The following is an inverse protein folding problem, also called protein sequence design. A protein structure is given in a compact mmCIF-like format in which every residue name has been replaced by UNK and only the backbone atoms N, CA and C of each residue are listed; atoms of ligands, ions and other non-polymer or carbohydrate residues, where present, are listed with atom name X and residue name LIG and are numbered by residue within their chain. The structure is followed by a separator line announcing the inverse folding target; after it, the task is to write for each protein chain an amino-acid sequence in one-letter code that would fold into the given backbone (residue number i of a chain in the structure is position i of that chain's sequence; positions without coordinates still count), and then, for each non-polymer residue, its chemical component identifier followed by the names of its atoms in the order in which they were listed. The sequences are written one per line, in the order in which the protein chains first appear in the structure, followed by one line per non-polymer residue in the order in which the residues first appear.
data_IF_631702559330
#
_entry.id   IF_631702559330
#
_cell.length_a   1.000
_cell.length_b   1.000
_cell.length_c   1.000
_cell.angle_alpha   90.00
_cell.angle_beta   90.00
_cell.angle_gamma   90.00
#
_symmetry.space_group_name_H-M   'P 1'
#
loop_
_entity.id
_entity.type
_entity.pdbx_description
1 polymer ?
#
# COMPACT_ATOMS: atom_id res chain seq x y z
N UNK A 1 45.06 -8.87 -39.77
CA UNK A 1 46.17 -8.33 -39.20
C UNK A 1 46.12 -7.48 -38.13
N UNK A 2 44.66 -6.42 -38.05
CA UNK A 2 44.38 -5.35 -37.23
C UNK A 2 44.06 -5.62 -35.68
N UNK A 3 43.85 -7.22 -35.24
CA UNK A 3 43.44 -7.62 -33.89
C UNK A 3 44.68 -7.50 -33.13
N UNK A 4 45.50 -7.77 -33.16
CA UNK A 4 46.71 -7.68 -32.33
C UNK A 4 46.81 -6.31 -31.90
N UNK A 5 47.36 -5.07 -32.29
CA UNK A 5 47.25 -3.94 -32.48
C UNK A 5 46.47 -3.89 -31.00
N UNK A 6 45.03 -3.91 -30.72
CA UNK A 6 44.31 -3.44 -29.83
C UNK A 6 44.09 -4.12 -28.29
N UNK A 7 44.98 -5.23 -28.71
CA UNK A 7 44.82 -5.82 -27.11
C UNK A 7 45.66 -5.54 -25.91
N UNK A 8 46.75 -5.13 -25.94
CA UNK A 8 47.62 -3.74 -24.20
C UNK A 8 46.57 -2.79 -24.50
N UNK A 9 45.29 -2.14 -25.73
CA UNK A 9 44.53 -1.01 -24.80
C UNK A 9 43.54 -1.51 -23.86
N UNK A 10 43.04 -3.27 -24.39
CA UNK A 10 41.67 -3.41 -23.94
C UNK A 10 41.57 -2.73 -22.44
N UNK A 11 42.89 -3.42 -21.53
CA UNK A 11 43.13 -3.59 -20.34
C UNK A 11 43.09 -2.18 -19.49
N UNK A 12 43.49 -0.98 -20.55
CA UNK A 12 43.95 0.36 -20.12
C UNK A 12 42.61 0.84 -19.94
N UNK A 13 41.32 0.64 -21.13
CA UNK A 13 40.35 0.94 -21.69
C UNK A 13 39.58 0.69 -20.10
N UNK A 14 39.82 -0.82 -19.78
CA UNK A 14 38.80 -1.45 -18.46
C UNK A 14 39.20 -1.00 -17.43
N UNK A 15 40.71 -0.31 -16.93
CA UNK A 15 41.05 0.25 -15.81
C UNK A 15 40.50 1.72 -15.89
N UNK A 16 40.24 2.47 -17.22
CA UNK A 16 39.25 3.83 -17.18
C UNK A 16 38.41 4.08 -16.98
N UNK A 17 37.43 2.62 -17.14
CA UNK A 17 36.06 2.55 -17.13
C UNK A 17 36.25 2.08 -15.21
N UNK A 18 36.62 1.37 -14.92
CA UNK A 18 36.20 1.28 -13.56
C UNK A 18 36.69 2.38 -12.65
N UNK A 19 37.38 3.44 -13.09
CA UNK A 19 38.06 4.69 -12.57
C UNK A 19 37.43 5.44 -12.55
N UNK A 20 36.66 6.02 -13.85
CA UNK A 20 35.18 6.70 -14.12
C UNK A 20 33.69 6.25 -13.67
N UNK A 21 33.61 5.20 -13.25
CA UNK A 21 32.02 4.49 -13.28
C UNK A 21 33.02 4.03 -11.70
N UNK A 22 32.48 5.28 -11.04
CA UNK A 22 32.66 4.50 -9.43
C UNK A 22 31.49 3.16 -9.25
N UNK A 23 31.87 1.92 -8.56
CA UNK A 23 30.76 1.35 -7.96
C UNK A 23 29.78 1.53 -7.20
N UNK A 24 28.71 1.84 -8.05
CA UNK A 24 27.66 2.77 -6.98
C UNK A 24 28.15 1.39 -6.02
N UNK A 25 28.01 1.89 -4.21
CA UNK A 25 28.06 0.80 -3.03
C UNK A 25 26.80 0.25 -3.40
N UNK A 26 26.71 -1.41 -3.87
CA UNK A 26 25.75 -2.24 -3.42
C UNK A 26 25.34 -1.74 -2.32
N UNK A 27 24.50 -0.80 -1.80
CA UNK A 27 23.65 -0.97 -0.36
C UNK A 27 23.53 -2.19 -0.48
N UNK A 28 23.96 -2.83 0.43
CA UNK A 28 23.68 -4.16 0.96
C UNK A 28 21.86 -4.24 1.30
N UNK A 29 21.66 -4.53 0.16
CA UNK A 29 20.09 -4.94 0.41
C UNK A 29 19.78 -5.90 1.65
N UNK A 30 19.68 -4.75 3.25
CA UNK A 30 19.16 -5.57 4.11
C UNK A 30 18.14 -7.03 3.59
N UNK A 31 19.07 -8.15 3.84
CA UNK A 31 18.32 -9.42 3.77
C UNK A 31 16.72 -9.49 4.62
N UNK A 32 15.84 -8.92 3.72
CA UNK A 32 14.75 -9.31 4.38
C UNK A 32 14.47 -10.42 4.33
N UNK A 33 14.16 -10.45 6.06
CA UNK A 33 13.66 -11.88 6.21
C UNK A 33 12.10 -11.68 6.83
N UNK A 34 11.20 -12.95 6.94
CA UNK A 34 10.56 -13.13 8.11
C UNK A 34 10.90 -12.74 9.45
N UNK A 35 10.42 -12.59 10.48
CA UNK A 35 10.16 -12.31 12.06
C UNK A 35 10.13 -13.41 13.16
N UNK A 36 8.87 -13.76 12.48
CA UNK A 36 7.84 -14.40 13.48
C UNK A 36 8.19 -16.38 12.62
N UNK A 37 8.19 -16.63 11.04
CA UNK A 37 8.19 -17.46 10.74
C UNK A 37 9.25 -18.47 10.95
N UNK A 38 9.08 -19.89 11.39
CA UNK A 38 9.51 -21.31 12.23
C UNK A 38 9.03 -22.58 11.53
N UNK A 39 10.34 -23.08 10.32
CA UNK A 39 9.67 -24.01 9.48
C UNK A 39 10.01 -25.58 10.59
N UNK A 40 10.39 -25.35 11.46
CA UNK A 40 10.49 -26.37 12.87
C UNK A 40 8.93 -26.34 12.94
N UNK A 41 8.13 -25.58 13.38
CA UNK A 41 7.03 -25.42 14.14
C UNK A 41 5.49 -25.89 12.52
N UNK A 42 6.50 -25.95 12.12
CA UNK A 42 5.18 -26.44 10.65
C UNK A 42 4.21 -27.79 11.42
N UNK A 43 5.23 -28.39 11.67
CA UNK A 43 4.18 -29.90 11.86
C UNK A 43 3.32 -29.96 12.99
N UNK A 44 3.23 -28.95 13.59
CA UNK A 44 2.21 -28.22 14.27
C UNK A 44 1.08 -26.91 14.05
N UNK A 45 0.11 -27.68 13.24
CA UNK A 45 -0.56 -26.43 12.83
C UNK A 45 -1.22 -25.24 13.52
N UNK A 46 -1.67 -25.56 14.36
CA UNK A 46 -1.95 -24.31 15.68
C UNK A 46 -0.97 -23.67 15.93
N UNK A 47 0.49 -24.04 15.83
CA UNK A 47 1.27 -23.09 16.29
C UNK A 47 1.86 -22.43 15.27
N UNK A 48 1.60 -23.14 13.66
CA UNK A 48 2.03 -22.61 13.02
C UNK A 48 1.16 -21.56 12.07
N UNK A 49 0.26 -21.61 12.12
CA UNK A 49 -1.27 -20.77 12.02
C UNK A 49 -0.81 -19.49 12.95
N UNK A 50 -0.41 -19.67 14.54
CA UNK A 50 -0.44 -18.40 15.31
C UNK A 50 0.98 -17.64 14.81
N UNK A 51 2.29 -18.29 14.13
CA UNK A 51 3.44 -17.41 13.41
C UNK A 51 3.00 -16.71 12.60
N UNK A 52 2.41 -17.87 11.55
CA UNK A 52 1.99 -17.22 10.17
C UNK A 52 0.54 -15.82 10.69
N UNK A 53 0.26 -15.74 11.50
CA UNK A 53 -0.76 -14.91 12.16
C UNK A 53 0.19 -13.20 13.06
N UNK A 54 1.34 -13.54 13.58
CA UNK A 54 1.73 -13.00 13.35
C UNK A 54 2.88 -12.08 12.47
N UNK A 55 3.40 -12.73 11.60
CA UNK A 55 4.41 -12.26 10.55
C UNK A 55 3.18 -11.50 9.80
N UNK A 56 1.81 -11.78 9.65
CA UNK A 56 0.42 -11.03 8.95
C UNK A 56 0.58 -9.56 9.66
N UNK A 57 0.51 -9.51 10.63
CA UNK A 57 0.67 -8.03 11.43
C UNK A 57 1.85 -7.56 11.20
N UNK A 58 3.16 -8.55 11.75
CA UNK A 58 4.69 -7.85 10.69
C UNK A 58 3.79 -6.27 9.94
N UNK A 59 3.32 -7.52 8.88
CA UNK A 59 3.50 -6.46 7.41
C UNK A 59 2.25 -5.84 7.16
N UNK A 60 1.06 -6.12 8.52
CA UNK A 60 0.32 -4.65 8.50
C UNK A 60 1.08 -3.74 9.47
N UNK A 61 1.72 -3.61 10.20
CA UNK A 61 2.54 -2.46 10.91
C UNK A 61 3.62 -1.71 10.08
N UNK A 62 4.43 -2.35 8.77
CA UNK A 62 5.03 -1.87 7.69
C UNK A 62 3.70 -1.34 7.21
N UNK A 63 2.53 -1.56 6.13
CA UNK A 63 1.99 -0.78 5.58
C UNK A 63 1.24 0.78 6.44
N UNK A 64 0.97 0.10 7.50
CA UNK A 64 0.62 1.29 8.51
C UNK A 64 1.73 2.81 8.46
N UNK A 65 3.03 2.12 8.44
CA UNK A 65 4.32 2.82 8.50
C UNK A 65 4.69 3.76 7.56
N UNK A 66 3.69 2.81 6.34
CA UNK A 66 3.58 3.75 4.96
C UNK A 66 2.63 4.37 4.60
N UNK A 67 1.29 4.54 5.55
CA UNK A 67 0.28 5.05 5.38
C UNK A 67 0.26 6.84 6.11
N UNK A 68 0.90 6.47 7.24
CA UNK A 68 1.68 7.69 8.60
C UNK A 68 3.24 8.74 7.47
N UNK A 69 3.39 7.88 6.18
CA UNK A 69 4.28 8.64 5.73
C UNK A 69 3.83 9.12 4.79
N UNK A 70 2.77 8.83 3.75
CA UNK A 70 2.02 9.40 2.74
C UNK A 70 2.45 11.06 2.62
N UNK A 71 1.70 11.58 3.75
CA UNK A 71 1.55 13.13 3.85
C UNK A 71 2.92 13.73 3.45
N UNK A 72 3.96 13.12 4.47
CA UNK A 72 5.32 13.94 4.44
C UNK A 72 5.89 13.47 2.93
N UNK A 73 5.62 12.39 2.66
CA UNK A 73 6.03 12.82 1.17
C UNK A 73 5.17 13.43 0.10
N UNK A 74 4.47 13.32 0.35
CA UNK A 74 3.52 14.48 -0.70
C UNK A 74 3.85 15.78 -0.62
N UNK A 75 4.50 16.10 0.43
CA UNK A 75 4.64 17.44 0.88
C UNK A 75 6.77 17.80 0.21
N UNK A 76 7.40 16.36 1.03
CA UNK A 76 8.92 16.42 0.47
C UNK A 76 9.28 15.91 -0.64
N UNK A 77 8.75 15.30 -1.44
CA UNK A 77 8.93 14.55 -2.48
C UNK A 77 10.00 13.45 -2.58
N UNK A 78 10.14 12.54 -1.35
CA UNK A 78 10.84 11.86 -1.32
C UNK A 78 10.15 10.26 -1.27
N UNK A 79 10.27 9.57 -2.34
CA UNK A 79 9.48 8.33 -2.98
C UNK A 79 10.18 7.01 -2.45
N UNK A 80 11.75 7.25 -2.35
CA UNK A 80 12.52 6.24 -2.25
C UNK A 80 11.78 5.27 -1.26
N UNK A 81 11.61 5.75 -0.25
CA UNK A 81 11.74 4.89 1.02
C UNK A 81 10.22 3.85 1.15
N UNK A 82 9.03 4.60 0.53
CA UNK A 82 7.72 4.15 0.16
C UNK A 82 7.80 2.69 -0.88
N UNK A 83 8.60 3.28 -1.77
CA UNK A 83 8.97 1.87 -2.64
C UNK A 83 9.83 0.90 -2.07
N UNK A 84 10.53 1.10 -1.08
CA UNK A 84 11.45 -0.07 -0.03
C UNK A 84 10.56 -0.54 0.21
N UNK A 85 10.05 -0.11 1.63
CA UNK A 85 8.67 -0.31 2.31
C UNK A 85 8.06 -1.26 1.50
N UNK A 86 7.35 -1.08 0.74
CA UNK A 86 6.57 -2.08 -0.54
C UNK A 86 7.32 -2.95 -1.05
N UNK A 87 8.26 -3.19 -1.49
CA UNK A 87 9.00 -4.45 -1.94
C UNK A 87 9.54 -4.78 -0.68
N UNK A 88 9.79 -4.57 0.61
CA UNK A 88 10.03 -5.68 1.55
C UNK A 88 8.28 -6.37 2.05
N UNK A 89 7.29 -5.42 1.70
CA UNK A 89 5.87 -6.45 2.08
C UNK A 89 5.78 -7.62 1.17
N UNK A 90 6.62 -7.23 -0.24
CA UNK A 90 6.23 -8.06 -1.11
C UNK A 90 7.26 -9.76 -0.88
N UNK A 91 8.22 -9.70 -0.06
CA UNK A 91 9.10 -10.51 0.21
C UNK A 91 8.53 -11.22 1.21
N UNK A 92 7.79 -10.70 1.92
CA UNK A 92 7.37 -11.06 3.18
C UNK A 92 6.11 -11.81 2.86
N UNK A 93 5.14 -11.28 1.71
CA UNK A 93 4.15 -11.89 1.29
C UNK A 93 4.32 -13.18 0.81
N UNK A 94 5.52 -13.48 -0.04
CA UNK A 94 5.71 -14.92 -0.54
C UNK A 94 6.23 -15.89 0.37
N UNK A 95 6.97 -15.25 1.01
CA UNK A 95 7.48 -16.47 2.45
C UNK A 95 5.92 -16.92 3.15
N UNK A 96 5.42 -15.84 3.85
CA UNK A 96 3.84 -16.24 3.89
C UNK A 96 3.24 -17.14 3.92
N UNK A 97 3.09 -16.84 2.28
CA UNK A 97 2.25 -18.01 1.25
C UNK A 97 2.90 -18.98 1.61
N UNK A 98 4.52 -19.10 0.84
CA UNK A 98 5.17 -20.76 1.27
C UNK A 98 4.87 -21.00 2.03
N UNK A 99 5.19 -20.64 3.54
CA UNK A 99 4.95 -20.68 4.52
C UNK A 99 3.43 -21.59 5.08
N UNK A 100 2.57 -21.04 5.14
CA UNK A 100 0.89 -21.14 4.78
C UNK A 100 0.91 -22.14 3.81
N UNK A 101 1.39 -22.39 2.51
CA UNK A 101 1.29 -23.65 1.67
C UNK A 101 2.04 -24.88 2.27
N UNK A 102 3.06 -24.78 2.93
CA UNK A 102 3.57 -25.86 3.73
C UNK A 102 2.56 -26.87 4.81
N UNK A 103 2.35 -25.81 5.44
CA UNK A 103 1.35 -25.68 6.94
C UNK A 103 -0.51 -26.66 6.21
N UNK A 104 -0.60 -26.36 5.17
CA UNK A 104 -1.98 -26.45 4.28
C UNK A 104 -1.99 -27.64 3.79
N UNK A 105 -0.19 -28.27 3.87
CA UNK A 105 -0.09 -30.24 3.62
C UNK A 105 -0.28 -30.91 4.64
N UNK A 106 -0.79 -30.17 6.28
CA UNK A 106 -1.11 -31.45 7.47
C UNK A 106 -2.26 -31.71 7.76
N UNK A 107 -2.84 -32.91 8.08
CA UNK A 107 -3.96 -32.58 8.41
C UNK A 107 -4.76 -31.29 9.63
N UNK A 108 -5.51 -30.96 9.42
CA UNK A 108 -6.16 -29.39 9.85
C UNK A 108 -7.89 -29.78 10.07
N UNK A 109 -7.85 -29.68 11.25
CA UNK A 109 -8.88 -29.67 12.14
C UNK A 109 -9.64 -28.39 10.95
N UNK A 110 -11.11 -28.19 11.24
CA UNK A 110 -12.13 -27.35 10.43
C UNK A 110 -11.69 -26.21 10.64
N UNK A 111 -11.49 -25.66 12.22
CA UNK A 111 -11.15 -24.47 12.69
C UNK A 111 -9.86 -24.14 12.29
N UNK A 112 -8.96 -24.90 12.25
CA UNK A 112 -7.36 -24.77 11.19
C UNK A 112 -7.33 -24.58 10.02
N UNK A 113 -8.22 -24.77 8.76
CA UNK A 113 -8.93 -25.03 7.57
C UNK A 113 -9.03 -23.50 7.50
N UNK A 114 -10.48 -23.14 8.46
CA UNK A 114 -10.95 -22.09 8.42
C UNK A 114 -9.83 -20.77 8.21
N UNK A 115 -8.83 -20.85 9.47
CA UNK A 115 -7.88 -20.01 9.54
C UNK A 115 -6.85 -19.75 9.04
N UNK A 116 -6.43 -21.09 8.17
CA UNK A 116 -5.31 -21.21 7.25
C UNK A 116 -6.14 -20.20 5.84
N UNK A 117 -7.13 -20.59 5.13
CA UNK A 117 -7.65 -19.74 4.20
C UNK A 117 -8.05 -18.44 4.47
N UNK A 118 -8.06 -17.68 6.01
CA UNK A 118 -8.09 -16.48 5.96
C UNK A 118 -7.18 -15.76 6.14
N UNK A 119 -5.74 -16.60 6.70
CA UNK A 119 -4.51 -16.51 6.41
C UNK A 119 -3.90 -15.75 5.25
N UNK A 120 -4.56 -16.97 4.37
CA UNK A 120 -4.06 -16.66 2.79
C UNK A 120 -4.69 -15.46 2.46
N UNK A 121 -6.34 -15.38 2.50
CA UNK A 121 -6.85 -14.31 1.93
C UNK A 121 -6.33 -12.95 2.48
N UNK A 122 -6.54 -12.77 4.18
CA UNK A 122 -5.73 -11.70 4.38
C UNK A 122 -4.14 -11.33 4.49
N UNK A 123 -3.25 -11.86 3.97
CA UNK A 123 -1.99 -11.99 2.93
C UNK A 123 -2.03 -11.24 1.97
N UNK A 124 -3.12 -11.09 1.06
CA UNK A 124 -2.93 -10.83 -0.14
C UNK A 124 -3.49 -9.40 -0.06
N UNK A 125 -4.54 -9.39 0.93
CA UNK A 125 -5.23 -7.80 1.07
C UNK A 125 -4.38 -6.68 1.53
N UNK A 126 -3.12 -7.16 2.78
CA UNK A 126 -2.50 -6.18 2.70
C UNK A 126 -1.27 -5.63 1.72
N UNK A 127 -0.52 -6.73 0.62
CA UNK A 127 -0.05 -6.17 0.45
C UNK A 127 -1.05 -5.36 -1.17
N UNK A 128 -1.92 -5.69 -1.32
CA UNK A 128 -3.03 -4.53 -2.07
C UNK A 128 -3.08 -3.59 -1.33
N UNK A 129 -2.94 -3.49 -0.29
CA UNK A 129 -2.98 -1.89 0.47
C UNK A 129 -1.54 -1.46 0.22
N UNK A 130 -0.11 -1.89 0.33
CA UNK A 130 0.31 -1.36 0.18
C UNK A 130 1.43 -1.31 -1.17
N UNK A 131 0.64 -1.93 -2.43
CA UNK A 131 0.57 -1.55 -3.78
C UNK A 131 -0.14 -0.53 -4.06
N UNK A 132 -1.36 -0.53 -3.47
CA UNK A 132 -2.40 1.42 -3.87
C UNK A 132 -1.43 2.04 -3.33
N UNK A 133 -0.80 2.23 -1.94
CA UNK A 133 -0.20 3.26 -1.22
C UNK A 133 0.81 3.62 -2.52
N UNK A 134 1.97 2.76 -2.33
CA UNK A 134 2.73 2.94 -3.87
C UNK A 134 2.58 3.25 -5.50
N UNK A 135 1.81 2.28 -5.53
CA UNK A 135 1.53 2.72 -7.13
C UNK A 135 0.17 3.81 -7.40
N UNK A 136 -0.27 4.27 -6.69
CA UNK A 136 -1.11 5.00 -6.51
C UNK A 136 -0.59 6.90 -6.74
N UNK A 137 -0.09 6.64 -5.02
CA UNK A 137 0.45 7.90 -4.36
C UNK A 137 2.11 8.46 -4.83
N UNK A 138 2.80 7.41 -5.23
CA UNK A 138 4.05 7.78 -5.86
C UNK A 138 3.92 8.34 -7.23
N UNK A 139 3.27 8.10 -7.94
CA UNK A 139 3.27 8.59 -9.73
C UNK A 139 2.24 10.06 -9.33
N UNK A 140 1.30 10.30 -8.46
CA UNK A 140 0.64 11.57 -7.77
C UNK A 140 1.57 12.39 -7.82
N UNK A 141 2.74 12.47 -6.51
CA UNK A 141 3.48 13.24 -6.10
C UNK A 141 4.04 13.87 -7.13
N UNK A 142 4.57 13.01 -7.89
CA UNK A 142 5.49 13.66 -9.01
C UNK A 142 4.72 14.38 -9.99
N UNK A 143 3.07 13.80 -10.52
CA UNK A 143 2.35 15.08 -11.18
C UNK A 143 2.27 15.93 -10.50
N UNK A 144 1.90 16.26 -9.29
CA UNK A 144 2.06 17.16 -8.02
C UNK A 144 3.59 18.14 -8.07
N UNK A 145 4.14 17.55 -8.25
CA UNK A 145 5.82 18.25 -8.89
C UNK A 145 5.90 18.96 -9.44
N UNK A 146 5.47 18.37 -11.13
CA UNK A 146 5.58 18.82 -12.15
C UNK A 146 4.18 20.04 -12.53
N UNK A 147 3.26 19.79 -12.31
CA UNK A 147 2.30 20.79 -12.27
C UNK A 147 2.78 22.18 -11.28
N UNK A 148 3.72 21.89 -10.44
CA UNK A 148 3.67 23.39 -9.06
C UNK A 148 2.32 24.31 -9.05
N UNK A 149 1.44 23.69 -8.69
CA UNK A 149 0.10 23.86 -8.34
C UNK A 149 0.02 24.34 -6.86
N UNK A 150 -0.73 25.39 -6.62
CA UNK A 150 -1.43 25.52 -5.07
C UNK A 150 -3.07 25.55 -5.07
N UNK A 151 -3.31 24.25 -4.57
CA UNK A 151 -4.67 24.48 -3.99
C UNK A 151 -4.97 26.00 -3.25
N UNK A 152 -6.69 26.44 -3.27
CA UNK A 152 -6.99 27.10 -2.63
C UNK A 152 -7.08 26.20 -0.91
N UNK A 153 -7.20 27.39 -0.46
CA UNK A 153 -7.03 27.07 1.04
C UNK A 153 -8.71 26.30 1.57
N UNK A 154 -9.44 25.92 1.35
CA UNK A 154 -10.61 25.58 0.91
C UNK A 154 -10.65 24.38 0.21
N UNK A 155 -10.18 23.93 -0.46
CA UNK A 155 -9.51 22.45 -1.23
C UNK A 155 -8.87 21.94 -0.67
N UNK A 156 -8.08 22.70 -0.09
CA UNK A 156 -6.66 22.06 0.65
C UNK A 156 -7.73 21.17 2.56
N UNK A 157 -8.01 22.00 3.05
CA UNK A 157 -8.58 22.01 3.78
C UNK A 157 -9.80 20.59 3.72
N UNK A 158 -10.49 21.05 2.39
CA UNK A 158 -11.20 19.65 2.04
C UNK A 158 -10.46 18.41 1.76
N UNK A 159 -9.74 18.13 1.25
CA UNK A 159 -8.54 16.76 0.70
C UNK A 159 -8.06 16.67 1.87
N UNK A 160 -7.83 17.26 2.94
CA UNK A 160 -7.16 16.68 4.07
C UNK A 160 -8.10 16.10 4.61
N UNK A 161 -9.24 16.92 5.14
CA UNK A 161 -10.46 15.77 5.98
C UNK A 161 -10.76 14.75 5.09
N UNK A 162 -11.15 14.70 4.16
CA UNK A 162 -10.90 13.64 2.99
C UNK A 162 -9.86 12.58 3.25
N UNK A 163 -8.39 13.00 2.63
CA UNK A 163 -7.17 11.82 3.32
C UNK A 163 -7.50 11.49 4.55
N UNK A 164 -7.33 12.09 6.01
CA UNK A 164 -7.67 11.80 7.61
C UNK A 164 -8.47 10.79 7.64
N UNK A 165 -10.16 10.50 7.00
CA UNK A 165 -10.67 9.93 6.74
C UNK A 165 -10.06 8.43 6.28
N UNK A 166 -9.90 8.59 5.36
CA UNK A 166 -9.59 8.03 4.76
C UNK A 166 -8.30 6.83 5.15
N UNK A 167 -7.20 7.29 5.87
CA UNK A 167 -6.41 6.95 6.30
C UNK A 167 -7.11 6.10 7.93
N UNK A 168 -8.09 7.08 8.78
CA UNK A 168 -8.50 6.28 9.75
C UNK A 168 -9.10 4.67 9.34
N UNK A 169 -10.02 4.99 8.11
CA UNK A 169 -10.60 3.91 7.36
C UNK A 169 -9.55 2.70 6.91
N UNK A 170 -8.05 2.83 6.64
CA UNK A 170 -7.55 1.91 6.29
C UNK A 170 -6.69 1.17 7.57
N UNK A 171 -6.67 1.82 8.68
CA UNK A 171 -5.76 1.60 10.13
C UNK A 171 -7.14 0.41 10.49
N UNK A 172 -8.42 0.88 10.75
CA UNK A 172 -9.66 0.14 11.47
C UNK A 172 -9.87 -1.06 10.35
N UNK A 173 -9.25 -1.21 8.76
CA UNK A 173 -9.57 -1.97 8.07
C UNK A 173 -7.95 -3.04 8.32
N UNK A 174 -7.09 -2.42 8.20
CA UNK A 174 -5.47 -3.38 8.58
C UNK A 174 -5.97 -4.30 9.83
N UNK A 175 -6.12 -3.81 10.87
CA UNK A 175 -6.68 -4.05 12.11
C UNK A 175 -8.17 -5.09 12.32
N UNK A 176 -8.70 -4.75 11.98
CA UNK A 176 -10.15 -5.45 11.27
C UNK A 176 -9.40 -7.12 10.61
N UNK A 177 -8.73 -7.29 9.35
CA UNK A 177 -7.78 -8.00 9.10
C UNK A 177 -7.03 -9.36 9.81
N UNK A 178 -6.08 -8.43 10.57
CA UNK A 178 -5.35 -8.97 11.12
C UNK A 178 -6.09 -9.59 12.55
N UNK A 179 -6.53 -9.11 13.25
CA UNK A 179 -7.23 -9.33 14.66
C UNK A 179 -8.61 -10.41 14.53
N UNK A 180 -9.32 -10.08 13.50
CA UNK A 180 -10.65 -10.65 13.06
C UNK A 180 -11.63 -9.69 13.78
N UNK A 181 -11.35 -7.82 13.93
CA UNK A 181 -12.07 -7.30 14.52
C UNK A 181 -13.10 -6.52 13.63
N UNK A 182 -14.65 -7.17 14.15
CA UNK A 182 -15.74 -7.39 13.29
C UNK A 182 -16.09 -5.63 13.83
N UNK A 183 -16.26 -5.27 15.09
CA UNK A 183 -16.23 -3.77 15.01
C UNK A 183 -15.81 -2.57 14.28
N UNK A 184 -14.73 -2.96 14.35
CA UNK A 184 -13.41 -2.36 13.61
C UNK A 184 -13.99 -2.02 11.92
N UNK A 185 -14.14 -3.21 11.12
CA UNK A 185 -14.41 -3.77 10.15
C UNK A 185 -15.95 -2.84 9.57
N UNK A 186 -16.98 -2.52 10.95
CA UNK A 186 -18.10 -1.91 10.70
C UNK A 186 -17.69 -0.57 10.20
N UNK A 187 -17.11 -0.03 11.85
CA UNK A 187 -16.33 1.43 11.43
C UNK A 187 -15.54 1.82 10.52
N UNK A 188 -15.17 0.80 8.87
CA UNK A 188 -14.64 1.36 7.77
C UNK A 188 -15.88 1.32 6.95
N UNK A 189 -17.21 0.42 6.93
CA UNK A 189 -18.56 0.09 6.23
C UNK A 189 -19.21 1.81 6.81
N UNK A 190 -19.11 2.11 7.51
CA UNK A 190 -19.57 3.46 8.24
C UNK A 190 -19.26 5.15 7.77
N UNK A 191 -17.96 5.12 7.42
CA UNK A 191 -17.22 5.96 6.94
C UNK A 191 -17.62 6.35 5.52
N UNK A 192 -18.03 5.38 5.00
CA UNK A 192 -18.49 5.47 3.17
C UNK A 192 -19.22 6.69 3.26
N UNK A 193 -20.58 7.12 3.82
CA UNK A 193 -21.26 8.28 3.80
C UNK A 193 -20.43 9.54 3.73
N UNK A 194 -19.67 9.66 4.59
CA UNK A 194 -18.89 10.66 5.04
C UNK A 194 -17.80 10.57 3.49
N UNK A 195 -17.11 9.80 3.21
CA UNK A 195 -16.25 9.83 2.36
C UNK A 195 -17.12 10.38 0.91
N UNK A 196 -18.27 9.87 0.92
CA UNK A 196 -19.00 10.14 -0.56
C UNK A 196 -19.64 11.63 -0.43
N UNK A 197 -20.26 12.07 1.03
CA UNK A 197 -20.16 13.81 1.14
C UNK A 197 -19.29 14.30 1.13
N UNK A 198 -18.24 14.24 1.83
CA UNK A 198 -16.64 15.25 1.27
C UNK A 198 -16.32 14.80 -0.22
N UNK A 199 -16.91 13.83 -0.89
CA UNK A 199 -16.15 13.63 -2.54
C UNK A 199 -17.30 14.66 -3.06
N UNK A 200 -18.86 14.74 -2.93
CA UNK A 200 -19.66 15.52 -3.83
C UNK A 200 -19.21 17.27 -3.20
N UNK A 201 -18.98 17.27 -2.06
CA UNK A 201 -18.65 18.41 -1.72
C UNK A 201 -17.12 19.17 -2.66
N UNK A 202 -16.26 18.10 -3.04
CA UNK A 202 -15.36 18.78 -3.68
C UNK A 202 -15.81 18.90 -5.01
N UNK A 203 -16.80 17.76 -5.86
CA UNK A 203 -17.30 18.57 -7.16
C UNK A 203 -17.65 19.73 -7.33
N UNK A 204 -18.78 19.83 -6.42
CA UNK A 204 -19.16 21.20 -6.09
C UNK A 204 -18.52 22.45 -6.39
N UNK A 205 -17.23 22.13 -5.27
CA UNK A 205 -16.28 23.36 -5.11
C UNK A 205 -15.69 23.28 -6.93
N UNK A 206 -15.28 22.56 -7.14
CA UNK A 206 -14.37 22.45 -8.46
C UNK A 206 -15.66 22.85 -9.89
N UNK A 207 -17.06 22.46 -9.76
CA UNK A 207 -17.58 22.70 -10.42
C UNK A 207 -17.86 25.00 -10.27
N UNK A 208 -17.96 25.02 -9.34
CA UNK A 208 -18.12 26.26 -9.05
C UNK A 208 -17.15 27.19 -9.77
N UNK A 209 -15.89 27.03 -9.56
CA UNK A 209 -14.32 27.50 -10.04
C UNK A 209 -14.14 27.39 -11.51
N UNK A 210 -15.03 26.79 -12.09
CA UNK A 210 -15.06 26.19 -13.13
C UNK A 210 -15.59 27.47 -14.33
N UNK A 211 -16.47 28.11 -13.79
CA UNK A 211 -17.36 29.09 -14.28
C UNK A 211 -16.49 30.79 -14.24
N UNK A 212 -15.46 30.39 -13.45
CA UNK A 212 -14.05 31.57 -13.24
C UNK A 212 -13.38 31.94 -14.88
N UNK A 213 -12.54 32.85 -14.48
CA UNK A 213 -11.82 32.99 -16.05
C UNK A 213 -10.15 33.13 -15.56
N UNK A 214 -9.69 31.54 -14.63
CA UNK A 214 -8.35 31.87 -14.19
C UNK A 214 -7.02 30.84 -14.69
N UNK A 215 -6.05 31.52 -15.05
CA UNK A 215 -5.16 30.97 -16.07
C UNK A 215 -4.43 29.67 -15.42
N UNK A 216 -4.77 28.40 -16.41
CA UNK A 216 -3.81 26.83 -15.81
C UNK A 216 -5.00 26.29 -15.03
N UNK A 217 -6.26 26.60 -15.15
CA UNK A 217 -7.07 26.31 -14.21
C UNK A 217 -7.49 24.48 -14.66
N UNK A 218 -7.78 24.49 -15.80
CA UNK A 218 -7.62 22.79 -16.43
C UNK A 218 -6.88 22.17 -15.92
N UNK A 219 -5.41 22.18 -16.15
CA UNK A 219 -4.33 21.72 -15.45
C UNK A 219 -4.75 21.35 -13.51
N UNK A 220 -4.80 22.35 -13.26
CA UNK A 220 -5.10 22.47 -11.93
C UNK A 220 -6.29 21.49 -11.45
N UNK A 221 -7.47 21.88 -11.79
CA UNK A 221 -8.71 20.76 -11.97
C UNK A 221 -8.10 19.42 -12.40
N UNK A 222 -7.25 19.33 -13.25
CA UNK A 222 -6.53 17.52 -13.77
C UNK A 222 -6.13 16.98 -12.55
N UNK A 223 -4.98 17.67 -12.03
CA UNK A 223 -4.19 17.33 -10.83
C UNK A 223 -5.14 17.17 -9.54
N UNK A 224 -6.48 17.85 -9.53
CA UNK A 224 -6.70 17.45 -8.01
C UNK A 224 -8.07 16.66 -8.10
N UNK A 225 -8.69 16.37 -9.42
CA UNK A 225 -9.26 15.17 -9.38
C UNK A 225 -8.62 14.01 -9.54
N UNK A 226 -7.64 13.95 -10.12
CA UNK A 226 -6.04 12.65 -9.94
C UNK A 226 -6.44 12.26 -8.57
N UNK A 227 -5.86 13.27 -7.50
CA UNK A 227 -5.47 13.41 -6.04
C UNK A 227 -6.56 12.85 -5.68
N UNK A 228 -8.04 12.99 -5.75
CA UNK A 228 -9.12 12.47 -5.18
C UNK A 228 -9.36 11.37 -5.98
N UNK A 229 -9.51 10.84 -7.09
CA UNK A 229 -9.40 9.07 -7.44
C UNK A 229 -8.59 8.50 -6.88
N UNK A 230 -7.28 8.78 -6.68
CA UNK A 230 -6.26 8.09 -5.59
C UNK A 230 -6.83 8.18 -4.39
N UNK A 231 -7.02 8.75 -3.72
CA UNK A 231 -7.80 8.37 -2.56
C UNK A 231 -9.08 7.33 -2.48
N UNK A 232 -9.70 7.90 -3.18
CA UNK A 232 -10.96 6.87 -3.02
C UNK A 232 -10.56 5.17 -3.67
N UNK A 233 -9.74 5.29 -4.06
CA UNK A 233 -8.96 4.00 -4.78
C UNK A 233 -8.69 3.49 -3.29
N UNK A 234 -7.70 3.98 -2.52
CA UNK A 234 -7.04 3.82 -0.90
C UNK A 234 -8.60 2.89 -0.20
N UNK A 235 -9.78 3.57 -0.34
CA UNK A 235 -10.77 3.83 0.40
C UNK A 235 -11.34 2.49 -0.03
N UNK A 236 -11.48 2.50 -1.35
CA UNK A 236 -12.06 0.87 -1.33
C UNK A 236 -11.20 -0.01 -1.62
N UNK A 237 -9.71 -0.13 -1.16
CA UNK A 237 -9.54 -1.39 -0.83
C UNK A 237 -9.69 -1.56 0.74
N UNK A 238 -9.55 -0.64 1.84
CA UNK A 238 -9.64 -0.87 2.97
C UNK A 238 -10.99 -1.09 3.39
N UNK A 239 -12.34 -0.57 2.39
CA UNK A 239 -13.30 -1.32 2.62
C UNK A 239 -13.67 -2.53 2.28
N UNK A 240 -12.87 -3.15 0.90
CA UNK A 240 -13.18 -4.83 0.36
C UNK A 240 -12.01 -5.47 1.51
N UNK A 241 -11.07 -4.60 2.28
CA UNK A 241 -11.08 -5.40 3.47
C UNK A 241 -11.18 -5.81 4.65
N UNK A 242 -12.11 -5.00 4.86
CA UNK A 242 -13.66 -4.76 6.03
C UNK A 242 -14.63 -5.87 5.60
N UNK A 243 -15.25 -5.86 4.43
CA UNK A 243 -15.98 -6.55 4.21
C UNK A 243 -15.61 -7.74 4.10
N UNK A 244 -14.01 -8.28 3.99
CA UNK A 244 -13.88 -9.94 4.07
C UNK A 244 -13.77 -10.24 5.25
N UNK A 245 -14.24 -9.64 6.13
CA UNK A 245 -14.28 -9.70 7.68
C UNK A 245 -15.50 -9.76 8.29
N UNK A 246 -16.36 -9.30 7.67
CA UNK A 246 -17.79 -9.18 7.83
C UNK A 246 -18.74 -10.35 7.57
N UNK A 247 -19.62 -10.68 8.97
CA UNK A 247 -20.41 -11.73 8.07
C UNK A 247 -21.61 -11.60 7.31
N UNK A 248 -21.57 -12.47 6.41
CA UNK A 248 -22.78 -12.41 5.43
C UNK A 248 -24.14 -11.71 5.97
N UNK A 249 -24.32 -12.08 6.97
CA UNK A 249 -25.45 -11.20 7.49
C UNK A 249 -25.62 -9.66 7.65
N UNK A 250 -24.46 -9.38 8.07
CA UNK A 250 -24.52 -7.83 8.63
C UNK A 250 -24.27 -7.11 6.69
N UNK A 251 -23.55 -8.08 6.35
CA UNK A 251 -23.72 -7.16 4.61
C UNK A 251 -25.10 -7.38 3.87
N UNK A 252 -26.06 -8.34 4.22
CA UNK A 252 -27.08 -8.49 3.42
C UNK A 252 -28.52 -7.26 4.33
N UNK A 253 -27.97 -6.73 5.45
CA UNK A 253 -28.90 -5.26 5.66
C UNK A 253 -28.53 -4.30 5.56
N UNK A 254 -26.97 -4.40 5.08
CA UNK A 254 -26.87 -2.82 4.26
C UNK A 254 -27.28 -2.45 2.91
N UNK A 255 -27.48 -3.79 2.25
CA UNK A 255 -27.86 -3.69 0.32
C UNK A 255 -29.59 -3.50 0.83
N UNK A 256 -30.18 -3.37 1.69
CA UNK A 256 -31.61 -3.02 1.83
C UNK A 256 -31.93 -1.99 2.67
N UNK A 257 -31.46 -1.37 2.68
CA UNK A 257 -31.37 -0.06 3.75
C UNK A 257 -30.83 1.14 2.41
#
# INVERSE_FOLDING_TARGET
ANTLLFLPFAGLFATIAIKIIPDRPVEEKAIIRPRYLDDELIQVPSMALELARMELGHMAELTEGMLAKVRSVLETRDLGELSQQHDQIVVLREALLSYLQHVGRAELSDAEADEHARLVAATGEIENMSAAVSYELIPLAQTLKEANTTPSKETTDLLERLFQTIQASAHAALRALVEHDEPAAQTVVASRDAILELTSEFHRQQAVRLAGNEPDRLLKLRVQLELLDRMRRLYSVAEHMAISVLPRSVLAGELSA
#
